data_IF_767827125088
#
_entry.id   IF_767827125088
#
_cell.length_a   1.000
_cell.length_b   1.000
_cell.length_c   1.000
_cell.angle_alpha   90.00
_cell.angle_beta   90.00
_cell.angle_gamma   90.00
#
_symmetry.space_group_name_H-M   'P 1'
#
loop_
_entity.id
_entity.type
_entity.pdbx_description
1 polymer ?
#
# COMPACT_ATOMS: atom_id res chain seq x y z
N UNK A 1 -37.44 8.23 -44.10
CA UNK A 1 -37.21 8.34 -42.24
C UNK A 1 -38.34 7.24 -41.72
N UNK A 2 -36.80 6.43 -40.94
CA UNK A 2 -36.88 5.21 -40.35
C UNK A 2 -36.63 5.73 -38.60
N UNK A 3 -37.36 5.69 -37.83
CA UNK A 3 -36.95 5.96 -36.58
C UNK A 3 -36.51 4.70 -36.00
N UNK A 4 -35.55 4.25 -35.60
CA UNK A 4 -34.72 3.55 -34.63
C UNK A 4 -35.68 3.99 -32.97
N UNK A 5 -36.54 3.25 -32.52
CA UNK A 5 -36.82 3.32 -31.03
C UNK A 5 -35.60 2.41 -30.51
N UNK A 6 -34.77 3.48 -29.21
CA UNK A 6 -34.16 2.75 -28.40
C UNK A 6 -34.78 1.82 -27.21
N UNK A 7 -34.12 0.72 -27.55
CA UNK A 7 -34.60 -0.11 -26.42
C UNK A 7 -34.60 0.59 -25.04
N UNK A 8 -35.94 0.94 -24.43
CA UNK A 8 -35.27 1.11 -22.70
C UNK A 8 -34.80 -0.57 -21.89
N UNK A 9 -33.47 -0.31 -21.66
CA UNK A 9 -32.93 -1.51 -21.02
C UNK A 9 -33.74 -1.48 -19.43
N UNK A 10 -34.76 -1.93 -19.33
CA UNK A 10 -35.50 -2.31 -17.27
C UNK A 10 -34.44 -3.05 -16.81
N UNK A 11 -34.41 -2.13 -15.57
CA UNK A 11 -33.78 -3.12 -14.45
C UNK A 11 -33.45 -4.59 -14.56
N UNK A 12 -32.56 -5.23 -14.45
CA UNK A 12 -32.11 -6.52 -14.39
C UNK A 12 -31.41 -6.34 -12.92
N UNK A 13 -32.52 -6.08 -11.82
CA UNK A 13 -31.94 -6.34 -10.42
C UNK A 13 -31.82 -7.54 -10.29
N UNK A 14 -31.13 -8.38 -10.95
CA UNK A 14 -31.41 -10.21 -10.75
C UNK A 14 -30.83 -10.47 -9.53
N UNK A 15 -31.76 -10.79 -8.52
CA UNK A 15 -31.83 -11.99 -7.52
C UNK A 15 -30.31 -12.10 -6.94
N UNK A 16 -29.99 -10.88 -5.73
CA UNK A 16 -28.63 -11.08 -4.80
C UNK A 16 -29.43 -11.31 -3.54
N UNK A 17 -30.57 -12.16 -3.57
CA UNK A 17 -30.75 -12.51 -2.03
C UNK A 17 -29.87 -12.78 -1.29
N UNK A 18 -29.51 -12.57 -0.25
CA UNK A 18 -28.64 -13.07 1.05
C UNK A 18 -27.14 -13.88 0.56
N UNK A 19 -26.58 -12.83 0.22
CA UNK A 19 -24.83 -12.95 0.48
C UNK A 19 -24.36 -11.68 1.32
N UNK A 20 -25.22 -11.82 2.97
CA UNK A 20 -24.87 -10.88 3.57
C UNK A 20 -23.47 -11.09 4.77
N UNK A 21 -22.41 -10.09 4.15
CA UNK A 21 -21.18 -10.56 4.97
C UNK A 21 -21.56 -9.33 6.56
N UNK A 22 -21.89 -10.31 7.52
CA UNK A 22 -22.07 -9.58 8.67
C UNK A 22 -20.56 -9.65 9.50
N UNK A 23 -20.30 -8.64 10.42
CA UNK A 23 -19.18 -8.18 10.43
C UNK A 23 -19.31 -8.54 12.60
N UNK A 24 -18.91 -9.69 13.25
CA UNK A 24 -19.32 -10.21 13.96
C UNK A 24 -18.28 -9.67 15.24
N UNK A 25 -18.57 -8.80 16.22
CA UNK A 25 -17.86 -8.31 17.24
C UNK A 25 -16.70 -6.84 16.40
N UNK A 26 -16.86 -6.88 15.16
CA UNK A 26 -16.29 -5.22 14.89
C UNK A 26 -17.23 -4.04 15.42
N UNK A 27 -16.28 -2.60 15.42
CA UNK A 27 -17.02 -1.37 15.55
C UNK A 27 -18.12 -1.27 14.29
N UNK A 28 -19.21 -0.12 14.69
CA UNK A 28 -19.53 0.18 13.96
C UNK A 28 -18.96 1.37 12.65
N UNK A 29 -17.95 1.63 13.21
CA UNK A 29 -16.55 2.10 12.58
C UNK A 29 -16.16 1.40 11.08
N UNK A 30 -15.72 0.29 11.56
CA UNK A 30 -15.11 -0.96 10.85
C UNK A 30 -15.87 -1.02 10.01
N UNK A 31 -17.54 -1.45 9.72
CA UNK A 31 -18.44 -1.82 8.98
C UNK A 31 -18.68 -0.67 7.79
N UNK A 32 -18.25 0.82 8.37
CA UNK A 32 -18.28 2.46 7.36
C UNK A 32 -17.28 1.99 6.98
N UNK A 33 -16.41 1.95 7.03
CA UNK A 33 -14.76 1.48 6.49
C UNK A 33 -14.84 0.75 5.46
N UNK A 34 -15.32 -0.26 5.40
CA UNK A 34 -15.60 -2.20 4.66
C UNK A 34 -16.35 -1.33 3.60
N UNK A 35 -17.45 -0.89 3.70
CA UNK A 35 -18.34 -0.34 2.99
C UNK A 35 -17.79 0.43 1.74
N UNK A 36 -16.72 1.65 2.43
CA UNK A 36 -16.29 2.62 1.73
C UNK A 36 -15.22 1.84 0.83
N UNK A 37 -14.03 0.91 1.19
CA UNK A 37 -13.33 0.10 0.33
C UNK A 37 -13.99 -0.76 -0.64
N UNK A 38 -15.03 -1.52 -0.24
CA UNK A 38 -15.90 -2.18 -1.74
C UNK A 38 -16.44 -1.05 -2.69
N UNK A 39 -17.37 -0.12 -1.87
CA UNK A 39 -17.37 0.88 -3.02
C UNK A 39 -16.08 1.66 -4.25
N UNK A 40 -15.43 1.29 -3.54
CA UNK A 40 -13.82 2.15 -4.29
C UNK A 40 -13.90 1.53 -5.12
N UNK A 41 -13.91 -0.16 -4.99
CA UNK A 41 -13.41 -1.54 -5.65
C UNK A 41 -14.66 -1.40 -6.96
N UNK A 42 -15.77 -0.95 -7.13
CA UNK A 42 -16.40 -0.85 -8.03
C UNK A 42 -16.34 0.06 -9.12
N UNK A 43 -15.71 1.17 -8.84
CA UNK A 43 -14.98 2.05 -9.48
C UNK A 43 -14.57 1.41 -10.69
N UNK A 44 -14.84 2.12 -12.27
CA UNK A 44 -14.03 1.33 -13.30
C UNK A 44 -13.10 2.03 -12.90
N UNK A 45 -11.34 1.28 -13.27
CA UNK A 45 -10.45 1.86 -13.69
C UNK A 45 -10.56 3.37 -13.88
N UNK A 46 -9.91 4.44 -13.55
CA UNK A 46 -9.69 5.92 -13.78
C UNK A 46 -9.52 5.95 -15.49
N UNK A 47 -9.62 6.24 -15.88
CA UNK A 47 -9.88 6.80 -17.58
C UNK A 47 -8.77 7.09 -18.02
N UNK A 48 -7.91 7.88 -17.15
CA UNK A 48 -5.92 7.17 -17.23
C UNK A 48 -5.44 6.06 -16.87
N UNK A 49 -5.88 5.33 -16.69
CA UNK A 49 -5.48 4.07 -16.62
C UNK A 49 -5.57 3.10 -17.76
N UNK A 50 -6.36 3.85 -18.62
CA UNK A 50 -6.63 3.17 -19.84
C UNK A 50 -4.82 2.95 -20.90
N UNK A 51 -4.42 1.53 -20.50
CA UNK A 51 -3.08 1.76 -21.37
C UNK A 51 -3.07 1.80 -22.93
N UNK A 52 -4.36 2.67 -23.41
CA UNK A 52 -3.96 3.57 -24.67
C UNK A 52 -5.28 4.34 -24.67
N UNK A 53 -4.15 5.62 -24.31
CA UNK A 53 -5.01 6.81 -24.45
C UNK A 53 -5.67 6.87 -26.08
N UNK A 54 -7.07 7.35 -25.86
CA UNK A 54 -7.99 7.10 -27.34
C UNK A 54 -7.18 8.37 -28.36
N UNK A 55 -6.12 9.37 -27.56
CA UNK A 55 -5.46 10.28 -28.67
C UNK A 55 -4.72 9.63 -29.62
N UNK A 56 -5.15 9.35 -30.75
CA UNK A 56 -4.64 9.00 -31.85
C UNK A 56 -3.59 9.78 -32.30
N UNK A 57 -3.22 10.97 -31.74
CA UNK A 57 -2.18 12.16 -31.89
C UNK A 57 -0.69 11.73 -31.25
N UNK A 58 -1.50 10.88 -30.16
CA UNK A 58 -0.06 10.19 -29.90
C UNK A 58 1.00 9.38 -30.73
N UNK A 59 -0.04 8.69 -31.54
CA UNK A 59 0.81 6.75 -32.27
C UNK A 59 1.59 8.22 -33.30
N UNK A 60 3.01 7.69 -32.91
CA UNK A 60 4.27 7.66 -34.03
C UNK A 60 3.71 7.82 -35.34
N UNK A 61 3.79 8.80 -36.41
CA UNK A 61 3.60 8.07 -38.04
C UNK A 61 4.59 6.74 -38.17
N UNK A 62 3.57 5.73 -38.53
CA UNK A 62 4.04 4.44 -38.90
C UNK A 62 4.94 4.51 -40.04
N UNK A 63 6.24 4.33 -40.07
CA UNK A 63 7.32 4.67 -41.39
C UNK A 63 6.64 3.97 -42.16
N UNK A 64 6.19 5.11 -43.74
CA UNK A 64 5.75 4.13 -44.92
C UNK A 64 7.55 3.95 -45.68
N UNK A 65 7.80 2.75 -46.34
CA UNK A 65 8.65 2.17 -46.94
C UNK A 65 8.70 3.63 -47.97
N UNK A 66 10.16 4.61 -47.69
CA UNK A 66 10.42 5.32 -48.58
C UNK A 66 11.06 4.84 -50.10
N UNK A 67 10.88 5.44 -50.73
CA UNK A 67 10.89 5.31 -52.34
C UNK A 67 12.26 6.34 -52.39
N UNK A 68 13.37 5.19 -52.77
CA UNK A 68 14.72 6.15 -52.81
C UNK A 68 14.79 7.10 -53.42
N UNK A 69 15.21 8.23 -53.01
CA UNK A 69 15.47 9.09 -53.59
C UNK A 69 17.19 9.64 -52.73
N UNK A 70 17.94 9.48 -53.66
CA UNK A 70 19.66 9.74 -53.09
C UNK A 70 19.76 11.44 -52.49
N UNK A 71 19.74 11.36 -51.17
CA UNK A 71 20.46 12.96 -50.82
C UNK A 71 21.25 12.39 -50.22
N UNK A 72 22.92 12.61 -50.35
CA UNK A 72 24.00 12.89 -49.96
C UNK A 72 23.90 14.25 -48.55
N UNK A 73 23.76 13.13 -47.27
CA UNK A 73 24.12 14.21 -45.96
C UNK A 73 25.35 13.77 -45.30
N UNK A 74 26.24 14.85 -44.88
CA UNK A 74 27.54 14.57 -44.62
C UNK A 74 27.56 14.27 -42.77
N UNK A 75 28.73 13.07 -42.93
CA UNK A 75 28.99 12.16 -42.00
C UNK A 75 27.88 12.67 -40.23
N UNK A 76 26.99 11.77 -39.59
CA UNK A 76 26.63 12.54 -38.49
C UNK A 76 27.30 11.86 -37.39
N UNK A 77 28.08 12.20 -36.43
CA UNK A 77 28.97 11.41 -35.10
C UNK A 77 27.84 10.25 -35.20
N UNK A 78 28.20 9.08 -34.73
CA UNK A 78 27.37 7.87 -34.88
C UNK A 78 26.74 7.79 -33.72
N UNK A 79 25.18 7.83 -33.78
CA UNK A 79 24.10 7.78 -32.64
C UNK A 79 24.28 6.28 -31.57
N UNK A 80 25.33 5.56 -32.38
CA UNK A 80 25.47 4.40 -31.33
C UNK A 80 26.30 4.96 -30.56
N UNK A 81 27.14 5.74 -30.22
CA UNK A 81 28.11 6.82 -28.78
C UNK A 81 27.67 6.79 -27.80
N UNK A 82 26.03 7.84 -28.83
CA UNK A 82 25.25 8.51 -27.45
C UNK A 82 24.53 7.45 -26.60
N UNK A 83 24.05 6.39 -27.21
CA UNK A 83 23.34 5.50 -26.97
C UNK A 83 23.63 4.59 -25.94
N UNK A 84 25.19 4.04 -25.66
CA UNK A 84 25.66 3.52 -25.40
C UNK A 84 26.19 4.88 -23.95
N UNK A 85 26.60 5.99 -23.87
CA UNK A 85 26.87 6.43 -22.74
C UNK A 85 25.42 6.84 -21.62
N UNK A 86 24.12 6.44 -22.82
CA UNK A 86 22.76 6.50 -22.09
C UNK A 86 22.92 5.42 -21.05
N UNK A 87 23.16 4.23 -21.28
CA UNK A 87 22.63 2.63 -20.89
C UNK A 87 23.93 2.58 -19.58
N UNK A 88 24.68 2.99 -19.99
CA UNK A 88 25.66 2.92 -18.73
C UNK A 88 25.21 4.07 -17.65
N UNK A 89 24.76 5.61 -18.01
CA UNK A 89 24.50 6.51 -17.05
C UNK A 89 22.96 5.78 -16.06
N UNK A 90 22.25 5.19 -17.10
CA UNK A 90 20.83 4.43 -16.57
C UNK A 90 21.53 3.33 -15.50
N UNK A 91 22.36 2.32 -16.11
CA UNK A 91 22.98 1.54 -15.17
C UNK A 91 24.03 1.82 -13.87
N UNK A 92 24.11 2.87 -14.06
CA UNK A 92 24.80 3.38 -12.61
C UNK A 92 24.11 4.22 -11.90
N UNK A 93 22.49 4.94 -12.14
CA UNK A 93 21.64 5.16 -11.56
C UNK A 93 20.74 3.45 -11.02
N UNK A 94 20.73 2.55 -11.25
CA UNK A 94 20.13 1.70 -11.34
C UNK A 94 20.80 1.14 -9.95
N UNK A 95 21.92 0.45 -9.97
CA UNK A 95 23.49 -0.01 -9.24
C UNK A 95 23.46 1.04 -7.52
N UNK A 96 23.10 2.39 -8.10
CA UNK A 96 23.03 3.19 -6.87
C UNK A 96 21.52 3.24 -5.93
N UNK A 97 20.63 2.98 -7.00
CA UNK A 97 19.65 2.64 -5.87
C UNK A 97 19.36 1.26 -5.57
N UNK A 98 20.11 0.52 -5.93
CA UNK A 98 20.08 -1.13 -5.43
C UNK A 98 20.84 -1.18 -4.38
N UNK A 99 22.27 -0.10 -4.12
CA UNK A 99 23.27 -0.26 -3.08
C UNK A 99 22.22 0.57 -1.53
N UNK A 100 21.37 1.72 -1.78
CA UNK A 100 20.99 2.22 -1.06
C UNK A 100 19.44 1.45 -0.70
N UNK A 101 18.99 0.73 -1.39
CA UNK A 101 17.86 -0.43 -0.99
C UNK A 101 18.46 -0.79 -0.15
N UNK A 102 19.29 -1.81 -0.66
CA UNK A 102 20.44 -2.61 0.63
C UNK A 102 20.63 -2.27 2.30
N UNK A 103 21.38 -0.68 2.06
CA UNK A 103 21.51 -0.20 3.10
C UNK A 103 19.90 -0.27 3.71
N UNK A 104 18.90 0.45 3.39
CA UNK A 104 17.71 0.47 4.31
C UNK A 104 17.06 -0.77 4.33
N UNK A 105 17.31 -2.28 3.58
CA UNK A 105 16.67 -3.48 4.41
C UNK A 105 17.95 -3.67 5.09
N UNK A 106 19.27 -3.45 5.64
CA UNK A 106 20.30 -3.33 6.35
C UNK A 106 20.36 -3.13 7.72
N UNK A 107 19.37 -1.80 7.47
CA UNK A 107 19.07 -1.18 8.55
C UNK A 107 17.88 -1.14 9.51
N UNK A 108 16.40 -1.82 8.61
CA UNK A 108 15.64 -2.16 9.19
C UNK A 108 15.38 -3.72 9.64
N UNK A 109 16.66 -4.48 9.00
CA UNK A 109 16.74 -6.11 9.73
C UNK A 109 17.69 -5.78 11.20
N UNK A 110 18.35 -4.88 11.58
CA UNK A 110 19.42 -4.32 12.77
C UNK A 110 17.32 -4.05 13.32
N UNK A 111 17.17 -3.09 13.27
CA UNK A 111 15.91 -2.76 13.90
C UNK A 111 14.82 -3.71 14.39
N UNK A 112 14.97 -4.66 13.35
CA UNK A 112 14.01 -5.71 13.90
C UNK A 112 14.60 -6.96 14.81
N UNK A 113 16.27 -6.76 14.62
CA UNK A 113 16.26 -8.00 15.54
C UNK A 113 16.30 -7.16 16.96
N UNK A 114 17.03 -5.67 17.58
CA UNK A 114 16.97 -5.20 18.51
C UNK A 114 15.51 -5.29 19.18
N UNK A 115 14.45 -4.90 18.25
CA UNK A 115 12.83 -5.07 18.67
C UNK A 115 12.69 -6.41 19.67
N UNK A 116 12.74 -7.84 18.76
CA UNK A 116 13.25 -8.98 19.23
C UNK A 116 13.64 -9.43 20.42
N UNK A 117 15.27 -8.49 20.76
CA UNK A 117 15.97 -8.89 21.68
C UNK A 117 15.27 -8.40 22.77
N UNK A 118 14.70 -7.01 22.92
CA UNK A 118 13.72 -6.24 23.52
C UNK A 118 12.80 -6.96 24.33
N UNK A 119 11.81 -7.65 23.31
CA UNK A 119 10.73 -8.03 23.75
C UNK A 119 11.00 -9.70 24.30
N UNK A 120 12.19 -10.43 24.35
CA UNK A 120 12.75 -11.63 24.56
C UNK A 120 12.62 -10.76 26.38
N UNK A 121 13.74 -10.14 26.51
CA UNK A 121 13.79 -9.76 28.05
C UNK A 121 12.29 -9.13 28.59
N UNK A 122 11.86 -8.16 27.92
CA UNK A 122 10.83 -7.97 28.60
C UNK A 122 9.65 -9.27 28.59
N UNK A 123 8.98 -10.30 27.99
CA UNK A 123 8.38 -11.10 27.94
C UNK A 123 9.26 -11.79 29.77
N UNK A 124 9.81 -11.96 30.03
CA UNK A 124 10.44 -12.63 31.05
C UNK A 124 9.89 -11.37 32.59
N UNK A 125 10.05 -10.06 32.18
CA UNK A 125 9.85 -9.15 33.16
C UNK A 125 8.25 -8.67 32.93
N UNK A 126 7.16 -9.82 33.77
CA UNK A 126 5.76 -9.02 33.71
C UNK A 126 6.22 -7.97 35.11
N UNK A 127 5.19 -7.17 34.64
CA UNK A 127 5.59 -5.84 35.70
C UNK A 127 4.64 -6.83 36.87
N UNK A 128 5.12 -7.25 38.31
CA UNK A 128 4.31 -7.70 39.21
C UNK A 128 3.34 -6.39 39.47
N UNK A 129 2.05 -7.25 39.17
CA UNK A 129 1.04 -6.58 39.91
C UNK A 129 1.57 -6.39 41.50
N UNK A 130 1.96 -5.58 42.23
CA UNK A 130 1.89 -5.64 43.11
C UNK A 130 0.23 -6.03 43.52
N UNK A 131 -0.64 -7.32 43.90
CA UNK A 131 -1.70 -6.95 44.22
C UNK A 131 -1.65 -6.69 45.62
N UNK A 132 -1.67 -5.73 45.65
CA UNK A 132 -2.60 -4.69 46.84
C UNK A 132 -3.86 -5.49 46.95
N UNK A 133 -3.58 -6.91 47.79
CA UNK A 133 -4.87 -7.77 48.20
C UNK A 133 -5.67 -6.53 49.33
N UNK A 134 -6.79 -6.07 49.08
CA UNK A 134 -7.23 -5.84 50.20
C UNK A 134 -7.26 -5.74 51.52
N UNK A 135 -6.67 -4.92 52.29
CA UNK A 135 -6.30 -4.89 53.60
C UNK A 135 -6.97 -5.54 54.55
N UNK A 136 -6.67 -6.62 55.16
CA UNK A 136 -7.36 -7.90 56.10
C UNK A 136 -7.74 -7.10 57.17
N UNK A 137 -8.72 -6.93 57.33
CA UNK A 137 -9.51 -5.85 58.61
C UNK A 137 -8.94 -5.95 60.26
N UNK A 138 -8.46 -7.53 60.36
CA UNK A 138 -7.53 -7.40 61.30
C UNK A 138 -6.47 -7.41 61.71
N UNK A 139 -5.29 -6.70 60.50
CA UNK A 139 -4.32 -5.93 60.42
C UNK A 139 -4.27 -4.55 60.61
N UNK A 140 -5.51 -4.04 60.10
CA UNK A 140 -5.91 -2.52 60.69
C UNK A 140 -6.89 -2.11 61.39
N UNK A 141 -7.16 -3.49 62.45
CA UNK A 141 -7.20 -3.04 63.98
C UNK A 141 -5.78 -3.39 64.62
N UNK A 142 -5.35 -4.43 64.55
CA UNK A 142 -4.21 -4.37 65.00
C UNK A 142 -2.86 -3.21 65.11
N UNK A 143 -2.91 -2.52 63.72
CA UNK A 143 -2.48 -1.19 63.91
C UNK A 143 -2.65 0.10 64.55
N UNK A 144 -3.98 0.27 64.74
CA UNK A 144 -5.40 0.95 65.51
C UNK A 144 -5.01 0.87 66.96
N UNK A 145 -4.70 -0.66 67.60
CA UNK A 145 -4.56 -1.12 69.22
C UNK A 145 -3.12 -0.42 68.86
N UNK A 146 -2.23 -1.11 68.27
CA UNK A 146 -0.33 -0.29 69.04
C UNK A 146 -0.52 1.42 68.45
N UNK A 147 -1.53 1.71 67.76
CA UNK A 147 -1.35 3.78 67.84
C UNK A 147 -2.33 4.24 69.58
N UNK A 148 -3.05 3.40 69.89
CA UNK A 148 -3.55 3.12 70.83
C UNK A 148 -3.14 3.32 72.49
N UNK A 149 -1.43 2.41 72.04
CA UNK A 149 -0.65 2.29 73.87
C UNK A 149 0.01 3.53 73.77
N UNK A 150 -0.12 3.60 75.20
CA UNK A 150 0.74 4.96 76.13
C UNK A 150 2.19 5.32 75.65
#
# INVERSE_FOLDING_TARGET
>A
CCSCKMPQQNAQEGQADDLLTVFEGSSADDGSHARQLWKSMTLLPPLESRLASADIRQRLPVARPRRRGTSNVANPVPLTVCSERQKEDERRRYQAMADQRKEVMALLGRQRQQRIQKEHLSAAVKPKKEVVEPPDPEIELDKELVRQLP
#
